data_IF_428130725977
#
_entry.id   IF_428130725977
#
_cell.length_a   1.000
_cell.length_b   1.000
_cell.length_c   1.000
_cell.angle_alpha   90.00
_cell.angle_beta   90.00
_cell.angle_gamma   90.00
#
_symmetry.space_group_name_H-M   'P 1'
#
loop_
_entity.id
_entity.type
_entity.pdbx_description
1 polymer ?
#
# COMPACT_ATOMS: atom_id res chain seq x y z
N UNK A 1 -21.71 10.93 41.52
CA UNK A 1 -21.88 9.81 41.02
C UNK A 1 -21.65 9.82 39.47
N UNK A 2 -20.58 9.30 39.24
CA UNK A 2 -20.10 9.49 37.90
C UNK A 2 -20.95 8.65 36.88
N UNK A 3 -21.14 9.15 35.93
CA UNK A 3 -22.37 8.71 34.52
C UNK A 3 -21.10 7.60 33.52
N UNK A 4 -21.98 6.24 34.13
CA UNK A 4 -21.42 5.23 33.14
C UNK A 4 -22.31 4.77 32.13
N UNK A 5 -21.40 3.95 30.91
CA UNK A 5 -22.35 4.35 29.65
C UNK A 5 -22.57 2.74 29.52
N UNK A 6 -23.52 2.36 28.71
CA UNK A 6 -23.97 1.03 28.05
C UNK A 6 -23.60 0.87 26.34
N UNK A 7 -23.67 -0.37 25.70
CA UNK A 7 -23.88 -0.70 24.84
C UNK A 7 -24.98 -0.14 24.41
N UNK A 8 -24.92 -0.16 22.93
CA UNK A 8 -25.83 0.86 22.12
C UNK A 8 -26.45 -0.69 21.13
N UNK A 9 -25.93 -1.22 20.82
CA UNK A 9 -26.25 -2.46 20.23
C UNK A 9 -26.74 -3.45 21.02
N UNK A 10 -27.00 -4.67 20.63
CA UNK A 10 -27.35 -6.15 21.36
C UNK A 10 -25.94 -7.04 21.41
N UNK A 11 -24.96 -6.96 20.93
CA UNK A 11 -23.73 -7.49 21.17
C UNK A 11 -23.39 -6.19 22.36
N UNK A 12 -23.30 -7.48 23.43
CA UNK A 12 -22.86 -6.87 25.03
C UNK A 12 -21.26 -7.20 25.16
N UNK A 13 -20.24 -8.25 23.97
CA UNK A 13 -19.18 -8.64 24.36
C UNK A 13 -18.05 -7.30 23.72
N UNK A 14 -16.80 -7.65 24.55
CA UNK A 14 -15.48 -6.03 24.23
C UNK A 14 -15.22 -6.81 22.77
N UNK A 15 -15.56 -6.88 21.75
CA UNK A 15 -14.65 -7.28 20.28
C UNK A 15 -14.49 -6.77 19.45
N UNK A 16 -13.20 -7.22 18.75
CA UNK A 16 -12.46 -6.26 17.96
C UNK A 16 -13.49 -5.36 16.94
N UNK A 17 -14.53 -5.65 16.40
CA UNK A 17 -15.53 -5.34 16.02
C UNK A 17 -16.59 -4.19 16.90
N UNK A 18 -16.37 -4.51 17.81
CA UNK A 18 -17.75 -3.91 18.43
C UNK A 18 -16.52 -2.77 19.79
N UNK A 19 -15.65 -2.20 19.69
CA UNK A 19 -14.97 -1.19 20.04
C UNK A 19 -15.47 0.20 20.45
N UNK A 20 -15.61 0.55 21.67
CA UNK A 20 -16.71 2.11 21.55
C UNK A 20 -15.40 3.14 22.02
N UNK A 21 -15.84 4.34 21.78
CA UNK A 21 -15.37 5.87 22.44
C UNK A 21 -16.55 6.70 22.95
N UNK A 22 -15.76 6.98 24.20
CA UNK A 22 -16.56 7.62 25.22
C UNK A 22 -16.66 9.08 24.75
N UNK A 23 -17.94 9.38 24.72
CA UNK A 23 -17.88 11.23 24.31
C UNK A 23 -18.92 11.97 24.45
N UNK A 24 -19.04 12.93 25.15
CA UNK A 24 -20.03 13.92 26.04
C UNK A 24 -20.39 14.76 24.65
N UNK A 25 -21.64 14.60 24.52
CA UNK A 25 -22.30 14.95 23.73
C UNK A 25 -22.93 16.59 23.80
N UNK A 26 -23.66 17.22 22.91
CA UNK A 26 -23.81 18.49 23.16
C UNK A 26 -24.75 19.04 24.37
N UNK A 27 -25.60 17.48 24.65
CA UNK A 27 -26.38 17.71 26.01
C UNK A 27 -26.27 17.18 26.99
N UNK A 28 -24.78 17.45 27.11
CA UNK A 28 -24.43 17.20 28.14
C UNK A 28 -23.74 15.52 28.60
N UNK A 29 -24.90 14.47 27.73
CA UNK A 29 -24.62 13.47 28.27
C UNK A 29 -23.68 12.60 27.94
N UNK A 30 -22.90 11.71 28.47
CA UNK A 30 -22.04 10.50 28.27
C UNK A 30 -22.72 9.49 27.16
N UNK A 31 -22.02 9.39 26.08
CA UNK A 31 -22.04 8.23 24.99
C UNK A 31 -21.65 7.33 24.39
N UNK A 32 -21.56 6.20 24.86
CA UNK A 32 -20.71 4.74 23.78
C UNK A 32 -20.96 5.12 22.35
N UNK A 33 -20.04 5.74 21.14
CA UNK A 33 -19.80 5.67 20.04
C UNK A 33 -19.20 4.23 19.49
N UNK A 34 -19.23 3.73 18.82
CA UNK A 34 -18.84 2.54 18.22
C UNK A 34 -17.68 3.19 17.27
N UNK A 35 -16.34 2.34 17.36
CA UNK A 35 -15.44 3.18 16.71
C UNK A 35 -15.31 1.90 15.26
N UNK A 36 -15.06 2.37 14.49
CA UNK A 36 -14.32 1.69 13.27
C UNK A 36 -13.36 1.21 12.98
N UNK A 37 -12.81 -0.30 12.61
CA UNK A 37 -11.98 -0.59 12.71
C UNK A 37 -10.93 -0.09 11.59
N UNK A 38 -9.11 0.11 12.36
CA UNK A 38 -8.65 0.72 11.23
C UNK A 38 -8.24 -0.25 10.38
N UNK A 39 -7.74 0.75 8.91
CA UNK A 39 -7.53 0.35 7.99
C UNK A 39 -6.38 -0.20 7.94
N UNK A 40 -5.52 -0.84 7.34
CA UNK A 40 -3.80 -1.44 6.82
C UNK A 40 -3.92 -0.74 5.73
N UNK A 41 -2.45 -0.48 5.87
CA UNK A 41 -1.96 0.19 5.09
C UNK A 41 -1.36 -0.02 3.59
N UNK A 42 -1.32 0.24 2.71
CA UNK A 42 -1.45 0.17 1.56
C UNK A 42 0.30 -0.51 1.48
N UNK A 43 0.70 -1.44 0.96
CA UNK A 43 2.19 -2.05 1.20
C UNK A 43 3.24 -2.63 -0.03
N UNK A 44 3.80 -2.04 -0.44
CA UNK A 44 4.37 -2.14 -1.60
C UNK A 44 4.89 -3.43 -1.78
N UNK A 45 4.64 -4.24 -2.61
CA UNK A 45 4.56 -5.28 -3.54
C UNK A 45 6.17 -6.28 -3.04
N UNK A 46 7.27 -5.42 -3.50
CA UNK A 46 8.44 -6.07 -3.32
C UNK A 46 9.53 -6.12 -2.32
N UNK A 47 9.30 -4.76 -1.42
CA UNK A 47 9.45 -4.84 0.09
C UNK A 47 8.99 -4.66 1.03
N UNK A 48 7.40 -4.82 0.73
CA UNK A 48 6.62 -4.95 2.29
C UNK A 48 6.32 -3.13 2.30
N UNK A 49 7.29 -2.17 2.78
CA UNK A 49 7.07 -1.32 3.14
C UNK A 49 5.89 -0.19 2.83
N UNK A 50 5.19 0.60 3.96
CA UNK A 50 3.45 1.17 3.61
C UNK A 50 4.14 2.50 2.43
N UNK A 51 3.36 2.42 1.51
CA UNK A 51 3.54 3.57 0.35
C UNK A 51 2.92 4.81 0.73
N UNK A 52 3.97 5.74 0.89
CA UNK A 52 3.82 7.11 0.82
C UNK A 52 2.65 7.79 -0.02
N UNK A 53 2.04 8.51 0.71
CA UNK A 53 0.36 9.84 -0.17
C UNK A 53 -0.43 8.93 -0.50
N UNK A 54 -0.77 7.63 0.52
CA UNK A 54 -1.84 6.65 0.32
C UNK A 54 -2.67 6.44 1.82
N UNK A 55 -3.57 7.21 1.75
CA UNK A 55 -4.51 7.54 3.28
C UNK A 55 -4.58 5.37 3.51
N UNK A 56 -4.30 5.41 4.79
CA UNK A 56 -4.76 3.89 5.27
C UNK A 56 -6.22 3.93 5.70
N UNK A 57 -7.38 3.51 4.31
CA UNK A 57 -8.74 3.29 4.66
C UNK A 57 -9.05 2.03 4.79
N UNK A 58 -10.51 1.58 5.02
CA UNK A 58 -10.91 0.42 4.79
C UNK A 58 -11.33 0.16 3.39
N UNK A 59 -11.33 -1.26 3.42
CA UNK A 59 -11.59 -1.32 1.41
C UNK A 59 -12.78 -0.62 0.71
N UNK A 60 -13.76 -0.22 2.09
CA UNK A 60 -15.05 -0.09 1.38
C UNK A 60 -15.44 1.59 1.25
N UNK A 61 -14.22 2.13 2.53
CA UNK A 61 -14.40 3.68 2.17
C UNK A 61 -13.05 4.34 0.85
N UNK A 62 -11.90 2.92 0.81
CA UNK A 62 -11.09 3.19 -0.31
C UNK A 62 -12.16 3.11 -1.77
N UNK A 63 -12.55 2.19 -1.55
CA UNK A 63 -13.46 2.21 -2.95
C UNK A 63 -14.13 3.40 -3.72
N UNK A 64 -15.02 4.07 -2.04
CA UNK A 64 -15.40 5.81 -2.59
C UNK A 64 -14.85 7.25 -2.67
N UNK A 65 -13.36 6.49 -1.97
CA UNK A 65 -12.12 7.71 -2.43
C UNK A 65 -12.03 8.30 -3.82
N UNK A 66 -11.77 9.55 -4.07
CA UNK A 66 -10.96 9.80 -5.45
C UNK A 66 -9.66 8.90 -5.89
N UNK A 67 -9.79 8.89 -7.34
CA UNK A 67 -8.55 8.07 -7.97
C UNK A 67 -7.59 8.90 -7.38
N UNK A 68 -7.34 10.24 -7.27
CA UNK A 68 -5.74 10.94 -7.08
C UNK A 68 -5.51 10.43 -5.70
N UNK A 69 -6.43 9.96 -4.60
CA UNK A 69 -6.42 10.00 -3.43
C UNK A 69 -5.88 8.44 -3.07
N UNK A 70 -5.83 7.68 -4.29
CA UNK A 70 -5.58 6.39 -4.15
C UNK A 70 -4.16 5.88 -4.92
N UNK A 71 -3.57 6.64 -5.72
CA UNK A 71 -2.08 6.38 -6.44
C UNK A 71 -1.36 7.39 -6.03
N UNK A 72 -0.08 7.03 -6.16
CA UNK A 72 0.78 8.51 -6.80
C UNK A 72 1.10 8.22 -8.26
N UNK A 73 1.38 9.58 -8.65
CA UNK A 73 1.61 10.13 -10.30
C UNK A 73 3.54 9.23 -10.67
N UNK A 74 3.07 8.02 -11.11
CA UNK A 74 4.60 7.80 -11.20
C UNK A 74 4.61 6.52 -12.01
N UNK A 75 5.38 6.14 -12.66
CA UNK A 75 5.34 4.53 -13.04
C UNK A 75 5.07 3.42 -12.21
N UNK A 76 4.39 2.61 -12.14
CA UNK A 76 3.63 1.70 -10.77
C UNK A 76 3.55 2.37 -9.96
N UNK A 77 2.98 3.45 -9.85
CA UNK A 77 2.74 4.32 -8.43
C UNK A 77 0.97 3.94 -7.58
N UNK A 78 1.32 3.33 -6.74
CA UNK A 78 0.23 2.43 -5.83
C UNK A 78 0.18 1.34 -5.60
N UNK A 79 1.55 0.12 -6.03
CA UNK A 79 1.85 -0.87 -6.06
C UNK A 79 2.84 -1.14 -5.46
N UNK A 80 4.09 -0.18 -5.34
CA UNK A 80 5.33 0.01 -5.40
C UNK A 80 5.61 0.92 -5.22
N UNK A 81 6.65 1.36 -4.13
CA UNK A 81 7.94 2.28 -3.73
C UNK A 81 9.09 3.09 -4.80
N UNK A 82 9.22 4.33 -4.83
CA UNK A 82 10.10 4.73 -5.77
C UNK A 82 11.65 3.52 -5.56
N UNK A 83 12.22 3.20 -4.72
CA UNK A 83 13.38 2.72 -4.33
C UNK A 83 13.51 1.82 -5.59
N UNK A 84 12.46 0.70 -5.26
CA UNK A 84 11.98 -0.87 -6.15
C UNK A 84 11.94 -0.06 -7.46
N UNK A 85 11.24 0.38 -8.02
CA UNK A 85 10.74 1.43 -9.30
C UNK A 85 11.97 1.20 -10.01
N UNK A 86 13.31 2.37 -8.96
CA UNK A 86 14.52 2.52 -9.53
C UNK A 86 14.95 1.71 -9.76
N UNK A 87 15.97 0.15 -8.97
CA UNK A 87 15.86 -0.59 -8.75
C UNK A 87 15.41 -1.83 -10.68
N UNK A 88 14.16 -1.43 -10.59
CA UNK A 88 13.35 -2.18 -11.64
C UNK A 88 14.16 -1.87 -13.13
N UNK A 89 13.90 -0.25 -12.99
CA UNK A 89 14.54 0.63 -14.36
C UNK A 89 15.75 0.21 -14.61
N UNK A 90 16.72 0.49 -13.29
CA UNK A 90 18.18 0.27 -13.89
C UNK A 90 18.68 -1.20 -13.80
N UNK A 91 18.08 -2.25 -13.23
CA UNK A 91 17.71 -3.92 -13.49
C UNK A 91 17.51 -4.05 -15.03
N UNK A 92 16.44 -3.79 -15.52
CA UNK A 92 15.87 -3.92 -17.12
C UNK A 92 17.18 -3.14 -18.03
N UNK A 93 17.57 -2.19 -17.81
CA UNK A 93 18.40 -1.26 -18.59
C UNK A 93 19.63 -2.03 -18.86
N UNK A 94 19.94 -2.27 -17.89
CA UNK A 94 22.00 -3.40 -17.50
C UNK A 94 21.85 -4.69 -17.60
N UNK A 95 20.70 -5.12 -17.70
CA UNK A 95 20.65 -6.63 -18.17
C UNK A 95 20.40 -6.87 -20.20
N UNK A 96 19.95 -5.77 -20.57
CA UNK A 96 19.51 -5.67 -21.97
C UNK A 96 20.91 -5.20 -22.70
N UNK A 97 21.52 -4.19 -21.95
CA UNK A 97 22.64 -4.19 -22.51
C UNK A 97 23.60 -4.85 -22.39
N UNK A 98 23.63 -6.12 -21.46
CA UNK A 98 24.81 -7.51 -20.94
C UNK A 98 24.21 -8.20 -22.21
N UNK A 99 22.93 -7.80 -22.60
CA UNK A 99 22.22 -9.04 -23.71
C UNK A 99 23.23 -8.69 -24.91
N UNK A 100 22.80 -7.30 -25.45
CA UNK A 100 23.20 -6.95 -26.78
C UNK A 100 24.69 -7.51 -26.85
N UNK A 101 25.60 -7.30 -25.34
CA UNK A 101 26.99 -7.08 -25.62
C UNK A 101 27.32 -8.61 -26.05
N UNK A 102 26.78 -9.35 -25.35
CA UNK A 102 27.02 -11.21 -25.50
C UNK A 102 26.37 -11.10 -27.13
N UNK A 103 25.52 -10.74 -27.44
CA UNK A 103 25.06 -11.09 -28.97
C UNK A 103 26.62 -10.53 -29.82
N UNK A 104 26.92 -9.59 -29.57
CA UNK A 104 27.69 -9.05 -30.50
C UNK A 104 29.46 -9.58 -30.25
N UNK A 105 29.64 -10.46 -28.85
CA UNK A 105 30.94 -10.88 -29.07
C UNK A 105 30.86 -12.13 -29.42
N UNK A 106 29.64 -12.98 -29.33
CA UNK A 106 29.19 -14.09 -29.97
C UNK A 106 28.81 -14.04 -32.06
N UNK A 107 28.74 -12.88 -32.09
CA UNK A 107 29.05 -12.99 -33.47
C UNK A 107 30.26 -12.42 -34.36
N UNK A 108 31.25 -11.50 -33.58
CA UNK A 108 32.36 -11.71 -33.63
C UNK A 108 33.12 -12.85 -33.39
N UNK A 109 33.22 -13.41 -32.77
CA UNK A 109 33.79 -15.08 -32.17
C UNK A 109 33.38 -15.83 -33.56
N UNK A 110 31.99 -15.85 -34.12
CA UNK A 110 31.55 -17.33 -35.15
C UNK A 110 32.32 -16.36 -36.19
N UNK A 111 32.25 -14.79 -36.53
CA UNK A 111 32.98 -14.49 -38.01
C UNK A 111 34.60 -14.51 -37.84
N UNK A 112 35.30 -14.58 -36.75
CA UNK A 112 36.83 -14.95 -36.59
C UNK A 112 36.93 -16.33 -36.88
N UNK A 113 36.10 -17.35 -36.54
CA UNK A 113 35.90 -18.57 -36.68
C UNK A 113 35.95 -19.23 -38.06
N UNK A 114 34.69 -18.59 -38.48
CA UNK A 114 34.82 -18.63 -40.27
C UNK A 114 35.85 -17.84 -40.89
N UNK A 115 36.54 -17.42 -40.96
CA UNK A 115 37.95 -16.77 -41.49
C UNK A 115 39.44 -17.52 -41.25
N UNK A 116 39.34 -18.13 -40.42
CA UNK A 116 40.14 -19.59 -40.01
C UNK A 116 39.65 -20.83 -41.05
#
# INVERSE_FOLDING_TARGET
>A
MVQRVTYRRRLSYNTKSNKISVTKTPGGRIVAHRLRKRGSPVSCGDCGIALAGIPHARPAVLKRMPKREKNVTRAYGGSRCAECVRARIVRSFLVDEQRIVKKVLKDQAKQQAAKN
#
